data_IF_651272643340
#
_entry.id   IF_651272643340
#
_cell.length_a   1.000
_cell.length_b   1.000
_cell.length_c   1.000
_cell.angle_alpha   90.00
_cell.angle_beta   90.00
_cell.angle_gamma   90.00
#
_symmetry.space_group_name_H-M   'P 1'
#
loop_
_entity.id
_entity.type
_entity.pdbx_description
1 polymer ?
#
# COMPACT_ATOMS: atom_id res chain seq x y z
N UNK A 1 -5.62 29.88 6.26
CA UNK A 1 -7.11 29.72 7.49
C UNK A 1 -7.08 28.37 8.36
N UNK A 2 -6.85 27.49 7.80
CA UNK A 2 -7.61 26.18 8.48
C UNK A 2 -6.26 25.38 9.37
N UNK A 3 -4.99 26.11 9.03
CA UNK A 3 -3.74 25.83 9.93
C UNK A 3 -3.68 26.41 11.23
N UNK A 4 -4.21 27.62 11.07
CA UNK A 4 -4.02 28.58 12.21
C UNK A 4 -5.00 28.63 13.78
N UNK A 5 -5.97 27.10 13.32
CA UNK A 5 -6.78 26.78 14.23
C UNK A 5 -6.65 25.85 15.07
N UNK A 6 -5.73 25.38 14.47
CA UNK A 6 -5.31 24.03 15.61
C UNK A 6 -4.33 24.29 16.93
N UNK A 7 -2.97 25.68 16.16
CA UNK A 7 -1.96 26.22 16.98
C UNK A 7 -2.87 26.74 18.30
N UNK A 8 -4.17 27.25 17.94
CA UNK A 8 -4.92 28.18 19.01
C UNK A 8 -4.67 27.41 20.28
N UNK A 9 -5.24 25.79 19.68
CA UNK A 9 -5.78 25.01 21.23
C UNK A 9 -4.67 24.01 22.05
N UNK A 10 -3.21 24.28 21.67
CA UNK A 10 -2.06 23.55 21.88
C UNK A 10 -1.42 25.08 23.01
N UNK A 11 -1.44 24.33 24.36
CA UNK A 11 -1.14 25.26 25.72
C UNK A 11 0.71 25.27 25.29
N UNK A 12 1.12 26.56 25.36
CA UNK A 12 2.19 27.14 24.79
C UNK A 12 3.87 26.30 25.75
N UNK A 13 3.53 25.40 26.47
CA UNK A 13 4.42 24.72 26.73
C UNK A 13 4.46 23.35 26.86
N UNK A 14 3.90 22.51 25.54
CA UNK A 14 4.11 21.63 24.95
C UNK A 14 5.48 20.50 25.34
N UNK A 15 6.10 19.77 25.90
CA UNK A 15 6.77 18.94 25.50
C UNK A 15 6.30 17.66 25.13
N UNK A 16 6.88 17.28 24.17
CA UNK A 16 6.46 15.61 23.15
C UNK A 16 6.72 14.42 23.92
N UNK A 17 6.26 14.06 25.36
CA UNK A 17 6.30 12.68 25.76
C UNK A 17 5.15 11.85 25.31
N UNK A 18 5.28 10.99 24.10
CA UNK A 18 4.50 10.31 23.49
C UNK A 18 3.49 8.99 24.60
N UNK A 19 2.60 9.87 25.19
CA UNK A 19 1.76 8.97 25.61
C UNK A 19 0.53 9.98 25.92
N UNK A 20 0.53 11.03 25.59
CA UNK A 20 -0.93 12.19 25.14
C UNK A 20 -1.95 12.52 24.44
N UNK A 21 -1.48 11.58 23.46
CA UNK A 21 -2.61 11.37 22.15
C UNK A 21 -3.83 10.42 23.11
N UNK A 22 -3.97 9.79 23.63
CA UNK A 22 -4.91 8.62 24.27
C UNK A 22 -6.04 9.67 24.95
N UNK A 23 -5.78 10.42 25.70
CA UNK A 23 -6.68 11.20 26.96
C UNK A 23 -7.34 12.41 25.93
N UNK A 24 -6.67 12.76 25.05
CA UNK A 24 -7.47 13.98 24.46
C UNK A 24 -8.85 13.65 23.38
N UNK A 25 -8.26 12.33 22.56
CA UNK A 25 -9.26 11.84 22.29
C UNK A 25 -10.74 10.84 23.04
N UNK A 26 -10.24 10.42 23.88
CA UNK A 26 -11.10 10.10 25.16
C UNK A 26 -12.38 11.33 25.66
N UNK A 27 -11.89 12.23 25.40
CA UNK A 27 -12.75 13.36 26.58
C UNK A 27 -13.15 13.68 25.07
N UNK A 28 -13.25 13.10 24.20
CA UNK A 28 -13.88 14.11 23.17
C UNK A 28 -15.89 13.77 23.18
N UNK A 29 -16.44 14.79 23.30
CA UNK A 29 -17.82 15.05 22.90
C UNK A 29 -18.59 14.42 22.47
N UNK A 30 -18.44 14.09 20.98
CA UNK A 30 -19.03 14.18 19.92
C UNK A 30 -18.90 12.85 19.83
N UNK A 31 -18.29 11.87 20.50
CA UNK A 31 -17.62 10.65 20.05
C UNK A 31 -18.30 9.53 20.75
N UNK A 32 -19.32 8.32 20.31
CA UNK A 32 -20.10 7.45 20.96
C UNK A 32 -19.11 6.88 21.76
N UNK A 33 -19.64 5.93 22.96
CA UNK A 33 -19.40 5.18 23.99
C UNK A 33 -18.74 4.28 23.87
N UNK A 34 -19.37 3.34 22.07
CA UNK A 34 -18.30 2.80 21.21
C UNK A 34 -17.50 2.74 20.93
N UNK A 35 -17.68 4.10 20.39
CA UNK A 35 -16.45 4.38 19.61
C UNK A 35 -15.21 4.72 20.28
N UNK A 36 -15.28 5.61 21.99
CA UNK A 36 -14.69 5.51 22.81
C UNK A 36 -13.88 4.47 23.35
N UNK A 37 -14.61 3.03 23.32
CA UNK A 37 -14.31 1.98 24.01
C UNK A 37 -13.57 1.47 23.01
N UNK A 38 -14.13 1.37 21.69
CA UNK A 38 -13.04 0.64 20.75
C UNK A 38 -11.41 1.16 20.95
N UNK A 39 -11.59 2.69 20.16
CA UNK A 39 -10.10 3.87 20.92
C UNK A 39 -9.30 3.02 22.10
N UNK A 40 -9.88 3.23 23.33
CA UNK A 40 -9.07 2.61 24.33
C UNK A 40 -8.50 1.66 24.22
N UNK A 41 -9.77 0.41 23.87
CA UNK A 41 -8.85 -1.03 23.79
C UNK A 41 -7.81 -1.45 22.77
N UNK A 42 -8.07 -0.31 21.42
CA UNK A 42 -6.73 -0.56 20.86
C UNK A 42 -5.63 0.27 21.01
N UNK A 43 -5.67 1.39 21.89
CA UNK A 43 -4.39 2.13 22.27
C UNK A 43 -4.01 1.93 23.74
N UNK A 44 -3.59 0.07 23.48
CA UNK A 44 -3.08 0.00 24.91
C UNK A 44 -1.97 -0.96 24.84
N UNK A 45 -1.19 -1.16 25.90
CA UNK A 45 -0.10 -2.23 25.50
C UNK A 45 -0.75 -3.53 24.92
N UNK A 46 0.44 -4.32 24.05
CA UNK A 46 0.40 -5.05 22.76
C UNK A 46 -0.70 -6.64 23.45
N UNK A 47 -0.14 -6.76 24.66
CA UNK A 47 -0.62 -7.84 25.29
C UNK A 47 -2.10 -7.43 25.96
N UNK A 48 -2.77 -6.60 26.12
CA UNK A 48 -4.11 -6.24 26.05
C UNK A 48 -4.98 -5.63 24.84
N UNK A 49 -4.35 -5.56 23.93
CA UNK A 49 -4.75 -4.28 22.53
C UNK A 49 -5.60 -5.86 21.86
N UNK A 50 -6.81 -5.17 21.48
CA UNK A 50 -8.43 -5.71 21.00
C UNK A 50 -7.71 -6.09 19.60
N UNK A 51 -8.08 -7.24 19.50
CA UNK A 51 -7.19 -8.36 18.20
C UNK A 51 -6.25 -9.10 18.37
N UNK A 52 -5.54 -8.61 19.48
CA UNK A 52 -3.93 -9.91 20.18
C UNK A 52 -4.31 -11.03 19.99
N UNK A 53 -4.82 -11.50 20.21
CA UNK A 53 -5.67 -13.43 20.33
C UNK A 53 -6.15 -14.06 19.57
N UNK A 54 -7.43 -12.88 18.48
CA UNK A 54 -8.02 -12.70 17.09
C UNK A 54 -8.51 -11.62 16.65
N UNK A 55 -8.45 -11.15 15.51
CA UNK A 55 -9.35 -10.56 14.81
C UNK A 55 -10.93 -10.95 14.90
N UNK A 56 -11.82 -11.80 15.65
CA UNK A 56 -12.97 -11.81 15.96
C UNK A 56 -13.19 -11.05 17.66
N UNK A 57 -12.08 -10.54 17.58
CA UNK A 57 -12.45 -9.49 18.89
C UNK A 57 -12.30 -8.27 18.21
N UNK A 58 -12.01 -8.17 17.76
CA UNK A 58 -12.72 -6.87 16.85
C UNK A 58 -13.94 -6.91 15.98
N UNK A 59 -13.87 -7.59 15.35
CA UNK A 59 -15.70 -8.03 14.69
C UNK A 59 -16.42 -7.90 15.57
N UNK A 60 -16.67 -8.53 16.58
CA UNK A 60 -17.49 -8.64 18.06
C UNK A 60 -17.57 -7.35 18.54
N UNK A 61 -16.48 -6.16 18.90
CA UNK A 61 -16.92 -5.08 19.18
C UNK A 61 -18.30 -3.91 18.88
N UNK A 62 -19.44 -3.74 20.22
CA UNK A 62 -20.04 -2.96 19.55
C UNK A 62 -20.42 -1.76 18.72
N UNK A 63 -19.01 -1.23 18.51
CA UNK A 63 -18.72 -0.04 17.43
C UNK A 63 -18.70 -0.95 15.69
N UNK A 64 -18.79 -1.99 15.72
CA UNK A 64 -18.97 -2.85 14.18
C UNK A 64 -20.50 -3.30 14.50
N UNK A 65 -21.54 -2.94 15.14
CA UNK A 65 -22.54 -3.86 15.09
C UNK A 65 -23.57 -3.71 14.06
N UNK A 66 -24.05 -4.65 13.68
CA UNK A 66 -24.82 -4.51 11.94
C UNK A 66 -23.98 -4.48 11.08
N UNK A 67 -22.24 -4.71 11.15
CA UNK A 67 -21.73 -4.97 10.06
C UNK A 67 -21.16 -6.21 9.46
N UNK A 68 -21.84 -6.44 8.29
CA UNK A 68 -21.86 -8.10 7.57
C UNK A 68 -20.40 -8.39 7.13
N UNK A 69 -19.39 -9.14 8.12
CA UNK A 69 -18.24 -9.15 7.90
C UNK A 69 -17.69 -10.38 6.78
N UNK A 70 -18.75 -11.52 6.46
CA UNK A 70 -18.43 -11.48 5.68
C UNK A 70 -19.44 -11.24 3.77
N UNK A 71 -20.05 -10.44 3.97
CA UNK A 71 -20.41 -9.71 2.69
C UNK A 71 -19.95 -8.43 2.28
N UNK A 72 -18.63 -8.26 3.38
CA UNK A 72 -18.20 -6.58 3.31
C UNK A 72 -17.52 -5.99 1.75
N UNK A 73 -17.24 -6.87 1.31
CA UNK A 73 -16.89 -6.63 -0.42
C UNK A 73 -17.83 -6.60 -1.06
N UNK A 74 -19.43 -6.74 -1.04
CA UNK A 74 -20.38 -6.56 -1.72
C UNK A 74 -21.37 -5.58 -1.38
N UNK A 75 -20.62 -4.60 0.20
CA UNK A 75 -21.20 -3.87 0.73
C UNK A 75 -21.14 -2.54 0.15
N UNK A 76 -22.05 -1.40 -0.32
CA UNK A 76 -22.19 -0.05 -0.59
C UNK A 76 -20.96 0.68 0.33
N UNK A 77 -19.83 1.18 -0.30
CA UNK A 77 -19.03 2.00 0.70
C UNK A 77 -19.62 3.63 1.03
N UNK A 78 -19.56 3.56 2.43
CA UNK A 78 -19.80 4.93 2.99
C UNK A 78 -19.47 6.17 1.92
N UNK A 79 -18.26 6.37 0.92
CA UNK A 79 -18.09 7.33 0.55
C UNK A 79 -17.86 6.61 -0.72
N UNK A 80 -17.75 7.41 -2.02
CA UNK A 80 -17.22 6.71 -3.01
C UNK A 80 -16.88 8.33 -4.18
N UNK A 81 -15.10 7.98 -4.20
CA UNK A 81 -14.68 9.81 -5.13
C UNK A 81 -15.31 9.91 -5.96
N UNK A 82 -15.54 10.86 -6.48
CA UNK A 82 -15.73 11.58 -7.94
C UNK A 82 -14.05 11.18 -8.81
N UNK A 83 -15.13 10.00 -9.82
CA UNK A 83 -13.80 10.15 -10.88
C UNK A 83 -14.48 10.90 -12.22
N UNK A 84 -13.58 11.74 -12.95
CA UNK A 84 -14.50 12.26 -14.30
C UNK A 84 -13.87 11.45 -15.53
N UNK A 85 -12.17 11.33 -15.10
CA UNK A 85 -11.72 10.57 -16.58
C UNK A 85 -10.96 9.59 -16.10
N UNK A 86 -10.39 8.41 -17.35
CA UNK A 86 -9.78 7.15 -17.15
C UNK A 86 -7.90 8.18 -16.46
N UNK A 87 -7.63 9.68 -16.76
CA UNK A 87 -6.42 10.70 -16.55
C UNK A 87 -6.36 11.35 -15.24
N UNK A 88 -7.78 10.85 -14.63
CA UNK A 88 -8.38 12.07 -13.42
C UNK A 88 -7.18 11.93 -11.90
N UNK A 89 -6.75 12.73 -11.96
CA UNK A 89 -5.22 12.80 -10.78
C UNK A 89 -5.94 13.83 -9.83
N UNK A 90 -7.42 14.34 -9.50
CA UNK A 90 -7.58 14.86 -8.61
C UNK A 90 -7.88 14.62 -7.04
N UNK A 91 -8.05 13.34 -7.11
CA UNK A 91 -8.17 12.81 -5.34
C UNK A 91 -6.23 12.40 -5.24
N UNK A 92 -5.31 12.74 -6.22
CA UNK A 92 -3.96 12.69 -5.72
C UNK A 92 -3.19 13.84 -5.19
N UNK A 93 -2.72 13.69 -3.99
CA UNK A 93 -1.98 15.09 -3.68
C UNK A 93 -0.93 15.56 -4.71
N UNK A 94 -0.86 16.84 -5.27
CA UNK A 94 -0.46 17.93 -5.64
C UNK A 94 1.10 18.18 -4.90
N UNK A 95 2.12 17.71 -5.20
CA UNK A 95 3.46 17.95 -5.06
C UNK A 95 3.74 19.24 -5.91
N UNK A 96 4.58 20.46 -5.11
CA UNK A 96 4.96 21.07 -6.19
C UNK A 96 6.34 19.96 -6.71
N UNK A 97 6.14 20.30 -8.22
CA UNK A 97 7.33 19.77 -9.02
C UNK A 97 8.82 20.64 -8.74
N UNK A 98 9.41 19.63 -7.62
CA UNK A 98 10.65 19.98 -7.49
C UNK A 98 11.68 20.32 -8.72
N UNK A 99 11.59 22.14 -8.92
CA UNK A 99 12.28 21.76 -10.11
C UNK A 99 13.29 22.07 -10.11
N UNK A 100 14.45 20.67 -9.61
CA UNK A 100 15.39 20.04 -10.16
C UNK A 100 15.66 18.44 -9.93
N UNK A 101 15.45 17.99 -11.31
CA UNK A 101 16.12 16.63 -11.70
C UNK A 101 14.94 15.76 -11.83
N UNK A 102 14.19 15.70 -12.51
CA UNK A 102 14.20 14.26 -13.54
C UNK A 102 15.79 14.40 -13.86
N UNK A 103 16.31 13.09 -13.55
CA UNK A 103 17.50 12.83 -14.18
C UNK A 103 16.97 12.48 -15.46
N UNK A 104 17.47 13.47 -16.24
CA UNK A 104 17.18 13.61 -17.54
C UNK A 104 17.75 12.08 -18.22
N UNK A 105 16.34 11.76 -18.89
CA UNK A 105 16.88 10.25 -19.00
C UNK A 105 18.36 9.55 -19.60
N UNK A 106 18.60 8.92 -18.69
CA UNK A 106 19.79 9.10 -19.06
C UNK A 106 20.40 8.93 -20.12
N UNK A 107 20.63 9.61 -21.56
CA UNK A 107 21.21 9.13 -23.31
C UNK A 107 21.74 8.10 -23.17
N UNK A 108 21.12 6.61 -23.60
CA UNK A 108 21.93 5.48 -22.17
C UNK A 108 23.26 5.64 -22.43
N UNK A 109 23.55 6.11 -21.03
CA UNK A 109 25.08 6.76 -21.05
C UNK A 109 25.96 4.99 -21.53
N UNK A 110 27.36 5.50 -21.50
CA UNK A 110 28.14 4.53 -21.84
C UNK A 110 28.72 3.58 -20.98
N UNK A 111 27.90 3.46 -19.99
CA UNK A 111 27.84 2.96 -18.71
C UNK A 111 26.68 1.33 -18.80
N UNK A 112 26.03 1.23 -20.28
CA UNK A 112 25.87 -0.17 -20.56
C UNK A 112 26.61 -0.98 -20.52
N UNK A 113 28.19 -0.79 -20.65
CA UNK A 113 29.13 -1.90 -20.19
C UNK A 113 28.80 -2.19 -18.68
N UNK A 114 28.33 -3.36 -18.68
CA UNK A 114 27.94 -4.34 -17.45
C UNK A 114 27.44 -3.59 -16.00
N UNK A 115 26.23 -3.50 -15.88
CA UNK A 115 26.27 -3.55 -14.15
C UNK A 115 27.16 -4.69 -13.50
N UNK A 116 27.68 -4.55 -12.75
CA UNK A 116 28.84 -4.96 -12.04
C UNK A 116 27.52 -6.09 -11.34
N UNK A 117 27.93 -7.20 -11.56
CA UNK A 117 27.45 -8.27 -11.27
C UNK A 117 27.39 -8.50 -9.70
N UNK A 118 27.47 -7.14 -8.93
CA UNK A 118 27.30 -7.19 -7.77
C UNK A 118 25.77 -6.69 -6.70
N UNK A 119 24.69 -6.77 -7.78
CA UNK A 119 23.52 -6.14 -7.01
C UNK A 119 22.81 -7.47 -6.71
N UNK A 120 23.57 -8.54 -6.68
CA UNK A 120 23.38 -10.05 -6.00
C UNK A 120 21.53 -10.01 -4.97
N UNK A 121 21.55 -8.52 -4.49
CA UNK A 121 20.81 -8.05 -3.31
C UNK A 121 19.51 -8.21 -4.34
N UNK A 122 19.72 -7.75 -5.65
CA UNK A 122 18.00 -7.75 -6.20
C UNK A 122 17.93 -9.16 -7.08
N UNK A 123 18.68 -9.86 -7.09
CA UNK A 123 18.64 -11.17 -7.71
C UNK A 123 16.98 -11.90 -7.31
N UNK A 124 16.19 -11.94 -8.72
CA UNK A 124 14.54 -12.61 -8.31
C UNK A 124 13.77 -11.46 -8.10
N UNK A 125 14.13 -10.04 -7.94
CA UNK A 125 13.15 -9.33 -7.75
C UNK A 125 12.07 -9.12 -8.66
N UNK A 126 12.30 -9.19 -9.69
CA UNK A 126 11.20 -9.48 -11.31
C UNK A 126 10.52 -10.15 -10.90
N UNK A 127 8.87 -9.78 -10.54
CA UNK A 127 7.75 -10.20 -10.26
C UNK A 127 7.08 -10.28 -11.61
N UNK A 128 6.18 -11.37 -12.29
CA UNK A 128 5.19 -11.12 -13.19
C UNK A 128 3.83 -12.20 -12.56
N UNK A 129 3.01 -11.03 -12.41
CA UNK A 129 1.97 -12.04 -12.23
C UNK A 129 1.16 -12.35 -12.93
N UNK A 130 0.96 -14.23 -12.99
CA UNK A 130 0.43 -14.83 -14.03
C UNK A 130 -0.82 -14.88 -14.46
N UNK A 131 -1.50 -14.92 -12.61
CA UNK A 131 -3.17 -14.59 -13.30
C UNK A 131 -3.73 -13.08 -14.06
N UNK A 132 -3.03 -12.13 -14.39
CA UNK A 132 -3.57 -11.41 -14.91
C UNK A 132 -3.11 -11.68 -16.79
N UNK A 133 -2.22 -12.81 -17.04
CA UNK A 133 -1.56 -12.78 -18.27
C UNK A 133 -2.08 -13.85 -19.13
N UNK A 134 -2.90 -14.74 -18.05
CA UNK A 134 -3.72 -15.31 -18.78
C UNK A 134 -4.90 -15.50 -19.03
N UNK A 135 -5.89 -14.48 -18.57
CA UNK A 135 -7.55 -14.50 -18.56
C UNK A 135 -7.59 -13.48 -19.80
N UNK A 136 -8.17 -14.29 -20.66
CA UNK A 136 -8.90 -13.16 -22.08
C UNK A 136 -10.08 -12.22 -21.22
N UNK A 137 -10.04 -11.17 -21.32
CA UNK A 137 -11.28 -10.11 -21.56
C UNK A 137 -11.89 -9.92 -19.82
N UNK A 138 -10.91 -9.26 -19.06
CA UNK A 138 -11.44 -8.41 -18.21
C UNK A 138 -11.96 -6.75 -18.32
N UNK A 139 -13.28 -6.28 -18.27
CA UNK A 139 -13.83 -5.24 -19.23
C UNK A 139 -13.07 -3.92 -18.28
N UNK A 140 -12.65 -3.35 -19.05
CA UNK A 140 -12.44 -2.14 -18.40
C UNK A 140 -10.53 -1.87 -18.25
N UNK A 141 -9.61 -2.75 -19.10
CA UNK A 141 -8.37 -1.97 -19.06
C UNK A 141 -7.85 -2.42 -20.13
N UNK A 142 -7.33 -0.90 -20.46
CA UNK A 142 -7.15 -0.44 -22.00
C UNK A 142 -6.26 -1.60 -23.17
N UNK A 143 -6.37 -2.44 -24.22
CA UNK A 143 -5.89 -3.60 -24.62
C UNK A 143 -4.72 -3.04 -25.63
N UNK A 144 -3.32 -3.02 -25.11
CA UNK A 144 -2.33 -2.82 -25.70
C UNK A 144 -2.37 -3.83 -26.73
N UNK A 145 -2.38 -3.82 -28.07
CA UNK A 145 -2.25 -4.98 -28.91
C UNK A 145 -0.68 -5.20 -28.84
N UNK A 146 -0.73 -7.04 -28.17
CA UNK A 146 0.86 -7.07 -28.49
C UNK A 146 0.99 -7.57 -30.01
N UNK A 147 1.49 -6.87 -30.59
CA UNK A 147 2.51 -7.98 -31.61
C UNK A 147 3.19 -9.55 -31.44
N UNK A 148 2.78 -10.48 -31.75
CA UNK A 148 3.18 -11.73 -31.86
C UNK A 148 4.51 -12.00 -32.50
N UNK A 149 5.34 -11.88 -31.59
CA UNK A 149 6.88 -12.38 -32.03
C UNK A 149 7.57 -13.64 -30.76
N UNK A 150 6.86 -14.56 -31.27
CA UNK A 150 7.55 -16.26 -30.32
C UNK A 150 8.99 -16.09 -30.67
N UNK A 151 9.51 -15.73 -30.17
CA UNK A 151 11.10 -16.47 -29.80
C UNK A 151 11.21 -17.53 -28.99
N UNK A 152 11.06 -18.54 -28.98
CA UNK A 152 11.52 -19.91 -27.98
C UNK A 152 12.27 -19.38 -26.63
N UNK A 153 11.45 -19.24 -26.14
CA UNK A 153 12.25 -19.09 -24.02
C UNK A 153 12.75 -20.70 -23.99
N UNK A 154 14.05 -20.28 -23.93
CA UNK A 154 15.17 -21.55 -23.29
C UNK A 154 14.45 -21.38 -21.67
N UNK A 155 13.93 -23.13 -21.29
CA UNK A 155 13.28 -23.54 -20.26
C UNK A 155 14.50 -23.69 -18.95
N UNK A 156 14.03 -23.12 -18.09
CA UNK A 156 14.80 -23.32 -16.45
C UNK A 156 15.73 -24.91 -16.39
N UNK A 157 14.93 -25.78 -17.32
CA UNK A 157 15.96 -27.03 -17.23
C UNK A 157 16.78 -27.31 -18.02
N UNK A 158 17.20 -26.23 -18.86
CA UNK A 158 18.16 -26.37 -19.72
C UNK A 158 19.31 -25.59 -19.35
N UNK A 159 19.19 -24.80 -18.48
CA UNK A 159 20.03 -23.73 -17.53
C UNK A 159 20.39 -24.78 -16.37
N UNK A 160 20.21 -25.66 -15.77
CA UNK A 160 20.97 -26.74 -14.97
C UNK A 160 21.35 -28.04 -15.33
N UNK A 161 20.90 -27.65 -16.77
CA UNK A 161 21.75 -29.33 -17.35
C UNK A 161 23.01 -29.00 -18.12
N UNK A 162 23.99 -27.84 -18.01
CA UNK A 162 24.69 -27.24 -18.57
C UNK A 162 25.83 -27.61 -17.75
N UNK A 163 25.50 -26.99 -16.52
CA UNK A 163 26.48 -26.64 -15.15
C UNK A 163 27.06 -28.29 -14.69
N UNK A 164 26.38 -29.25 -14.98
CA UNK A 164 26.80 -30.29 -14.36
C UNK A 164 27.50 -31.68 -15.44
N UNK A 165 28.08 -31.61 -16.04
CA UNK A 165 29.43 -32.15 -16.52
C UNK A 165 30.26 -32.59 -15.81
N UNK A 166 30.69 -33.70 -15.57
CA UNK A 166 31.67 -34.34 -14.88
C UNK A 166 32.47 -34.40 -15.30
N UNK A 167 33.85 -33.38 -15.19
CA UNK A 167 35.54 -33.70 -15.42
C UNK A 167 35.87 -34.99 -15.28
N UNK A 168 36.27 -35.53 -16.60
CA UNK A 168 36.63 -37.05 -16.88
C UNK A 168 38.35 -37.16 -15.69
#
# INVERSE_FOLDING_TARGET
MQKLALESYLPKNFVPLGVFLPLYIVNCRTLSLEAKDLIYKLLCNVEQRLGTRSANEIKAHPWFKGIEWNKLYQMKAAFIPEVNDELDTQNFEKFAETDNQVPSATKSGPWRKMLPFKDAKFMGYTYKNFEIVNDHEVPGIAELKKKSNKSKRLTVKSLFSMILLPLS
#
